data_IF_036500751342
#
_entry.id   IF_036500751342
#
_cell.length_a   1.000
_cell.length_b   1.000
_cell.length_c   1.000
_cell.angle_alpha   90.00
_cell.angle_beta   90.00
_cell.angle_gamma   90.00
#
_symmetry.space_group_name_H-M   'P 1'
#
loop_
_entity.id
_entity.type
_entity.pdbx_description
1 polymer ?
#
# COMPACT_ATOMS: atom_id res chain seq x y z
N UNK A 1 -11.59 0.58 -13.66
CA UNK A 1 -12.28 1.57 -13.03
C UNK A 1 -13.43 0.84 -12.01
N UNK A 2 -12.40 -0.38 -11.36
CA UNK A 2 -13.92 -1.05 -10.56
C UNK A 2 -13.93 -0.55 -9.02
N UNK A 3 -12.65 0.03 -8.58
CA UNK A 3 -13.59 0.67 -7.02
C UNK A 3 -13.92 2.05 -6.96
N UNK A 4 -15.29 2.24 -7.08
CA UNK A 4 -15.86 4.04 -7.06
C UNK A 4 -14.95 4.17 -6.27
N UNK A 5 -14.58 4.06 -4.79
CA UNK A 5 -13.95 4.44 -3.71
C UNK A 5 -12.56 5.09 -4.46
N UNK A 6 -11.88 4.82 -4.85
CA UNK A 6 -10.65 5.18 -5.36
C UNK A 6 -10.71 6.53 -6.61
N UNK A 7 -11.57 6.50 -7.51
CA UNK A 7 -12.34 7.41 -8.07
C UNK A 7 -12.56 8.37 -7.38
N UNK A 8 -13.31 8.43 -6.40
CA UNK A 8 -14.12 9.47 -4.83
C UNK A 8 -12.43 10.08 -4.82
N UNK A 9 -11.57 9.00 -4.10
CA UNK A 9 -10.33 9.72 -3.62
C UNK A 9 -9.28 10.69 -4.56
N UNK A 10 -9.67 10.31 -5.86
CA UNK A 10 -9.27 11.17 -7.05
C UNK A 10 -9.73 12.74 -7.12
N UNK A 11 -11.40 12.45 -6.90
CA UNK A 11 -12.61 13.52 -6.86
C UNK A 11 -12.39 14.69 -5.77
N UNK A 12 -11.53 13.85 -4.70
CA UNK A 12 -11.83 14.78 -3.52
C UNK A 12 -10.33 15.63 -3.07
N UNK A 13 -9.40 14.76 -3.93
CA UNK A 13 -7.77 15.21 -3.51
C UNK A 13 -7.73 16.78 -3.92
N UNK A 14 -7.28 17.83 -3.36
CA UNK A 14 -6.44 18.80 -3.58
C UNK A 14 -5.18 19.16 -4.00
N UNK A 15 -4.68 17.77 -3.98
CA UNK A 15 -3.27 17.45 -4.64
C UNK A 15 -3.41 16.19 -5.09
N UNK A 16 -2.27 16.00 -5.76
CA UNK A 16 -2.59 14.46 -6.30
C UNK A 16 -0.83 14.13 -6.76
N UNK A 17 -0.33 12.98 -6.14
CA UNK A 17 1.49 12.50 -6.01
C UNK A 17 1.51 11.62 -7.11
N UNK A 18 1.61 11.55 -8.11
CA UNK A 18 1.82 10.24 -8.94
C UNK A 18 3.38 9.50 -8.57
N UNK A 19 3.27 8.50 -7.83
CA UNK A 19 4.23 7.88 -7.37
C UNK A 19 4.29 6.34 -8.67
N UNK A 20 6.19 5.97 -8.46
CA UNK A 20 6.91 4.67 -9.29
C UNK A 20 5.91 5.16 -10.57
N UNK A 21 6.45 5.95 -10.89
CA UNK A 21 6.28 6.30 -12.76
C UNK A 21 7.85 5.68 -13.50
N UNK A 22 8.34 5.05 -12.53
CA UNK A 22 9.84 4.54 -12.50
C UNK A 22 9.62 3.35 -13.52
N UNK A 23 8.23 2.52 -12.68
CA UNK A 23 7.83 1.07 -13.32
C UNK A 23 7.16 1.05 -14.70
N UNK A 24 7.12 2.02 -15.11
CA UNK A 24 5.72 2.16 -16.45
C UNK A 24 6.26 3.42 -17.50
N UNK A 25 5.64 2.75 -18.65
CA UNK A 25 5.88 3.45 -19.78
C UNK A 25 5.85 5.01 -19.74
N UNK A 26 6.28 5.77 -20.57
CA UNK A 26 6.06 7.20 -20.78
C UNK A 26 4.64 7.63 -21.21
N UNK A 27 3.99 6.67 -21.85
CA UNK A 27 2.88 6.74 -22.76
C UNK A 27 1.19 6.47 -21.46
N UNK A 28 1.96 5.36 -21.01
CA UNK A 28 1.39 4.68 -19.84
C UNK A 28 1.10 6.26 -18.52
N UNK A 29 2.08 6.69 -18.68
CA UNK A 29 1.99 7.91 -17.66
C UNK A 29 1.19 9.08 -18.07
N UNK A 30 1.21 9.19 -19.18
CA UNK A 30 0.92 10.42 -19.58
C UNK A 30 -1.23 10.02 -19.90
N UNK A 31 -1.20 8.70 -20.15
CA UNK A 31 -2.76 7.81 -20.09
C UNK A 31 -3.50 8.21 -19.29
N UNK A 32 -2.53 7.60 -17.82
CA UNK A 32 -3.19 8.19 -16.76
C UNK A 32 -3.06 9.76 -16.15
N UNK A 33 -1.95 10.16 -16.38
CA UNK A 33 -1.97 11.76 -16.17
C UNK A 33 -3.51 12.72 -16.55
N UNK A 34 -3.64 12.20 -18.01
CA UNK A 34 -5.00 12.77 -18.77
C UNK A 34 -6.40 12.40 -18.13
N UNK A 35 -6.10 11.33 -17.90
CA UNK A 35 -7.73 10.29 -16.98
C UNK A 35 -7.98 11.18 -15.55
N UNK A 36 -6.72 10.99 -14.05
CA UNK A 36 -6.88 12.18 -13.47
C UNK A 36 -7.51 13.37 -13.33
N UNK A 37 -6.91 14.08 -14.84
CA UNK A 37 -7.08 15.34 -15.07
C UNK A 37 -8.29 15.63 -15.15
N UNK A 38 -9.20 14.50 -16.03
CA UNK A 38 -10.75 14.58 -16.51
C UNK A 38 -11.50 13.99 -15.03
N UNK A 39 -10.96 13.48 -13.92
CA UNK A 39 -11.84 13.15 -12.70
C UNK A 39 -11.63 14.33 -11.99
N UNK A 40 -10.53 15.02 -12.23
CA UNK A 40 -10.44 16.27 -11.38
C UNK A 40 -9.17 17.22 -11.44
N UNK A 41 -10.01 18.28 -12.27
CA UNK A 41 -9.38 19.22 -13.05
C UNK A 41 -8.87 20.15 -12.04
N UNK A 42 -9.39 20.63 -11.04
CA UNK A 42 -8.95 21.37 -10.41
C UNK A 42 -7.53 20.94 -9.02
N UNK A 43 -7.15 19.93 -8.93
CA UNK A 43 -5.86 19.36 -8.11
C UNK A 43 -4.49 18.91 -9.52
N UNK A 44 -3.41 19.72 -8.79
CA UNK A 44 -2.34 19.64 -9.54
C UNK A 44 -1.90 18.43 -9.54
N UNK A 45 -1.33 17.62 -10.72
CA UNK A 45 -0.71 16.20 -10.60
C UNK A 45 1.05 16.56 -10.95
N UNK A 46 1.01 16.13 -9.84
CA UNK A 46 2.75 15.75 -9.82
C UNK A 46 3.75 14.41 -9.65
N UNK A 47 4.60 14.38 -10.70
CA UNK A 47 5.31 13.03 -10.08
C UNK A 47 5.87 13.36 -9.26
N UNK A 48 6.52 12.19 -8.38
CA UNK A 48 6.90 11.59 -7.40
C UNK A 48 7.69 10.51 -7.01
N UNK A 49 9.48 10.68 -6.78
CA UNK A 49 10.15 9.37 -6.97
C UNK A 49 10.33 9.21 -5.32
N UNK A 50 10.11 7.59 -4.78
CA UNK A 50 10.05 7.14 -3.27
C UNK A 50 9.44 8.49 -2.30
N UNK A 51 8.77 9.15 -2.87
CA UNK A 51 8.05 9.89 -1.74
C UNK A 51 8.71 11.56 -1.55
N UNK A 52 10.23 10.97 -2.34
CA UNK A 52 10.80 12.58 -2.34
C UNK A 52 10.10 13.90 -3.12
N UNK A 53 9.80 14.83 -1.69
CA UNK A 53 8.84 15.98 -2.37
C UNK A 53 9.62 16.90 -1.71
N UNK A 54 9.77 18.56 -1.35
CA UNK A 54 9.31 19.03 -0.64
C UNK A 54 8.59 19.66 0.31
N UNK A 55 8.51 19.28 1.45
CA UNK A 55 7.42 19.47 2.92
C UNK A 55 6.30 20.67 2.15
N UNK A 56 6.45 21.82 2.19
CA UNK A 56 5.57 23.00 1.45
C UNK A 56 5.04 22.60 0.46
N UNK A 57 5.42 21.65 -0.20
CA UNK A 57 4.16 20.75 -1.72
C UNK A 57 3.57 20.46 -0.83
N UNK A 58 3.56 19.89 0.18
CA UNK A 58 2.20 18.51 0.60
C UNK A 58 1.73 18.95 1.96
N UNK A 59 2.07 20.32 2.39
CA UNK A 59 1.32 20.82 3.86
C UNK A 59 1.06 22.12 3.48
N UNK A 60 0.30 23.11 4.15
CA UNK A 60 -0.44 24.26 4.02
C UNK A 60 -1.15 24.92 2.68
N UNK A 61 -1.38 23.56 2.03
CA UNK A 61 -1.42 23.80 0.78
C UNK A 61 -2.85 24.67 0.13
N UNK A 62 -3.58 25.70 0.94
CA UNK A 62 -4.89 25.54 1.60
C UNK A 62 -6.06 24.97 0.88
N UNK A 63 -5.95 23.67 0.31
CA UNK A 63 -7.00 23.23 -0.19
C UNK A 63 -8.36 23.20 0.60
N UNK A 64 -8.79 22.96 1.90
CA UNK A 64 -9.84 23.39 2.50
C UNK A 64 -10.31 24.50 2.08
N UNK A 65 -11.43 24.48 1.25
CA UNK A 65 -12.57 25.38 0.92
C UNK A 65 -13.81 24.35 1.01
N UNK A 66 -14.51 24.94 2.50
CA UNK A 66 -15.96 24.14 2.00
C UNK A 66 -17.12 24.39 1.29
N UNK A 67 -17.07 25.75 0.35
CA UNK A 67 -18.15 26.02 -0.24
C UNK A 67 -18.17 25.45 -1.42
N UNK A 68 -16.74 25.30 -1.73
CA UNK A 68 -16.28 24.72 -2.94
C UNK A 68 -16.68 23.48 -2.88
N UNK A 69 -16.44 22.54 -1.81
CA UNK A 69 -17.15 21.44 -1.74
C UNK A 69 -18.51 20.94 -1.56
N UNK A 70 -19.19 22.14 -0.78
CA UNK A 70 -20.64 21.80 -1.09
C UNK A 70 -21.19 22.69 -2.67
N UNK A 71 -20.50 23.47 -3.17
CA UNK A 71 -20.89 23.31 -4.65
C UNK A 71 -20.76 21.93 -5.62
N UNK A 72 -19.98 21.20 -5.07
CA UNK A 72 -19.69 19.67 -5.85
C UNK A 72 -20.75 18.67 -5.44
N UNK A 73 -20.99 18.63 -3.87
CA UNK A 73 -21.82 17.43 -3.10
C UNK A 73 -22.16 18.42 -2.14
N UNK A 74 -23.79 19.06 -2.22
CA UNK A 74 -24.32 19.89 -1.43
C UNK A 74 -24.99 18.85 -0.37
N UNK A 75 -24.66 17.65 -0.50
CA UNK A 75 -25.09 16.79 0.72
C UNK A 75 -24.23 16.15 1.24
N UNK A 76 -22.90 16.57 1.88
CA UNK A 76 -21.44 16.34 1.84
C UNK A 76 -21.70 16.55 3.53
N UNK A 77 -22.51 18.04 4.30
CA UNK A 77 -22.92 17.09 5.71
C UNK A 77 -23.96 16.35 5.83
N UNK A 78 -25.00 16.30 5.01
CA UNK A 78 -25.93 14.73 5.63
C UNK A 78 -25.21 13.25 6.16
N UNK A 79 -25.83 13.07 6.82
CA UNK A 79 -25.51 11.43 7.47
C UNK A 79 -25.60 10.65 5.94
N UNK A 80 -24.44 10.21 5.27
CA UNK A 80 -24.55 9.42 4.22
C UNK A 80 -23.75 8.05 5.09
N UNK A 81 -24.70 7.17 5.82
CA UNK A 81 -24.35 6.24 5.92
C UNK A 81 -24.13 5.44 5.24
N UNK A 82 -22.63 5.13 4.77
CA UNK A 82 -21.58 4.15 4.42
C UNK A 82 -21.50 3.03 5.10
N UNK A 83 -22.62 2.18 4.09
CA UNK A 83 -22.41 0.77 4.81
C UNK A 83 -20.94 0.07 3.97
N UNK A 84 -20.22 0.24 4.65
CA UNK A 84 -19.11 -0.71 4.49
C UNK A 84 -19.43 -2.17 4.91
N UNK A 85 -19.81 -3.19 3.70
CA UNK A 85 -19.84 -4.07 3.48
C UNK A 85 -18.18 -4.74 3.30
N UNK A 86 -17.51 -4.48 4.46
CA UNK A 86 -16.15 -4.82 4.68
C UNK A 86 -15.73 -6.80 4.51
N UNK A 87 -15.83 -6.86 3.28
CA UNK A 87 -14.84 -8.34 2.47
C UNK A 87 -13.42 -8.27 3.17
N UNK A 88 -13.05 -7.10 2.70
CA UNK A 88 -11.54 -6.74 3.28
C UNK A 88 -10.72 -6.81 4.50
N UNK A 89 -10.24 -8.09 4.95
CA UNK A 89 -9.53 -8.29 6.36
C UNK A 89 -8.15 -8.02 6.48
N UNK A 90 -7.51 -7.52 7.47
CA UNK A 90 -6.11 -7.75 7.58
C UNK A 90 -5.37 -8.31 8.67
N UNK A 91 -4.52 -9.03 8.40
CA UNK A 91 -4.21 -9.77 9.80
C UNK A 91 -2.30 -9.34 9.90
N UNK A 92 -1.89 -9.68 11.15
CA UNK A 92 -0.46 -9.23 11.35
C UNK A 92 0.13 -10.39 11.87
N UNK A 93 1.33 -10.61 11.19
CA UNK A 93 2.28 -11.50 12.03
C UNK A 93 3.51 -10.85 12.56
N UNK A 94 3.58 -11.57 13.89
CA UNK A 94 4.72 -11.05 14.63
C UNK A 94 5.90 -12.28 15.17
N UNK A 95 7.11 -11.96 14.98
CA UNK A 95 7.52 -13.15 15.72
C UNK A 95 9.18 -12.36 15.94
N UNK A 96 9.75 -12.86 17.33
CA UNK A 96 11.35 -12.41 18.20
C UNK A 96 12.06 -13.45 17.48
N UNK A 97 12.13 -14.29 16.48
CA UNK A 97 12.89 -15.33 16.14
C UNK A 97 13.07 -14.83 14.30
N UNK A 98 14.55 -14.66 13.93
CA UNK A 98 14.70 -14.44 12.36
C UNK A 98 13.91 -15.93 11.69
N UNK A 99 13.81 -15.04 10.13
CA UNK A 99 13.38 -15.92 9.25
C UNK A 99 14.66 -16.77 8.65
N UNK A 100 14.25 -18.01 7.81
CA UNK A 100 14.91 -18.72 6.77
C UNK A 100 14.21 -17.87 5.85
N UNK A 101 15.49 -17.52 5.04
CA UNK A 101 15.21 -16.87 3.14
C UNK A 101 14.41 -18.16 2.34
N UNK A 102 15.53 -19.20 2.08
CA UNK A 102 14.50 -19.74 1.19
C UNK A 102 13.22 -20.02 1.73
N UNK A 103 13.03 -20.85 2.47
CA UNK A 103 12.13 -21.02 3.31
C UNK A 103 10.59 -20.18 3.10
N UNK A 104 11.00 -18.89 3.57
CA UNK A 104 10.01 -17.54 3.25
C UNK A 104 10.17 -17.67 1.69
N UNK A 105 10.69 -17.50 1.16
CA UNK A 105 10.54 -16.93 -0.11
C UNK A 105 9.55 -18.23 -1.01
N UNK A 106 9.78 -19.72 -0.64
CA UNK A 106 9.35 -20.78 -1.63
C UNK A 106 7.79 -20.31 -0.76
N UNK A 107 7.35 -20.20 0.39
CA UNK A 107 6.27 -19.98 0.99
C UNK A 107 5.14 -19.04 0.44
N UNK A 108 6.11 -17.57 0.52
CA UNK A 108 5.33 -16.60 0.06
C UNK A 108 4.93 -17.03 -1.10
N UNK A 109 5.84 -17.19 -1.97
CA UNK A 109 5.53 -17.76 -3.50
C UNK A 109 4.60 -18.35 -3.98
N UNK A 110 4.27 -19.63 -3.19
CA UNK A 110 3.35 -20.48 -3.07
C UNK A 110 2.01 -19.47 -2.85
N UNK A 111 1.99 -18.61 -1.48
CA UNK A 111 1.01 -18.34 -1.07
C UNK A 111 0.16 -16.77 -2.37
N UNK A 112 1.23 -16.29 -2.96
CA UNK A 112 1.08 -15.16 -4.09
C UNK A 112 0.18 -16.29 -5.50
N UNK A 113 0.95 -17.09 -5.82
CA UNK A 113 0.27 -17.95 -6.82
C UNK A 113 -1.01 -18.41 -6.33
N UNK A 114 -1.63 -18.90 -5.27
CA UNK A 114 -2.52 -19.34 -5.19
C UNK A 114 -3.55 -17.80 -4.91
N UNK A 115 -3.28 -17.44 -3.49
CA UNK A 115 -4.45 -16.10 -3.15
C UNK A 115 -4.08 -14.64 -3.94
N UNK A 116 -3.01 -14.75 -4.93
CA UNK A 116 -2.50 -13.49 -4.98
C UNK A 116 -3.45 -12.40 -6.02
N UNK A 117 -5.50 -13.04 -6.30
CA UNK A 117 -6.01 -11.72 -6.42
C UNK A 117 -6.81 -11.36 -5.33
N UNK A 118 -6.37 -12.10 -4.60
CA UNK A 118 -7.50 -11.69 -3.26
C UNK A 118 -6.59 -10.82 -2.05
N UNK A 119 -5.57 -11.21 -2.36
CA UNK A 119 -4.05 -10.46 -1.43
C UNK A 119 -4.19 -9.14 -2.19
N UNK A 120 -4.58 -8.07 -1.49
CA UNK A 120 -4.27 -6.81 -1.93
C UNK A 120 -3.26 -6.05 -1.76
N UNK A 121 -2.54 -5.99 -0.15
CA UNK A 121 -1.65 -5.85 -0.44
C UNK A 121 -0.96 -6.18 0.86
N UNK A 122 0.40 -6.25 0.85
CA UNK A 122 1.43 -6.63 2.11
C UNK A 122 2.34 -5.81 2.21
N UNK A 123 2.78 -6.24 3.58
CA UNK A 123 4.16 -5.20 3.68
C UNK A 123 4.58 -6.04 4.75
N UNK A 124 6.07 -5.72 5.50
CA UNK A 124 7.10 -5.97 6.39
C UNK A 124 7.94 -5.75 6.43
N UNK A 125 8.84 -5.87 7.64
CA UNK A 125 10.37 -5.73 8.37
C UNK A 125 10.50 -6.88 8.96
N UNK A 126 11.62 -7.66 8.23
CA UNK A 126 12.05 -8.92 8.60
C UNK A 126 14.04 -8.81 9.23
N UNK A 127 13.25 -9.57 9.89
CA UNK A 127 14.47 -10.05 10.31
C UNK A 127 15.10 -11.45 10.07
N UNK A 128 16.35 -11.55 8.73
CA UNK A 128 16.70 -12.51 8.28
C UNK A 128 17.88 -13.09 8.82
N UNK A 129 18.01 -14.23 9.01
CA UNK A 129 19.02 -15.24 9.38
C UNK A 129 20.31 -15.00 8.89
N UNK A 130 21.07 -14.52 9.33
CA UNK A 130 22.58 -14.62 8.87
C UNK A 130 22.84 -12.92 8.35
N UNK A 131 21.64 -11.96 8.30
CA UNK A 131 21.51 -10.81 7.70
C UNK A 131 21.51 -10.08 9.26
N UNK A 132 22.64 -9.01 8.97
CA UNK A 132 22.73 -7.76 10.02
C UNK A 132 21.90 -6.28 9.71
N UNK A 133 21.04 -6.18 8.62
CA UNK A 133 20.02 -5.38 8.40
C UNK A 133 18.44 -5.69 8.05
N UNK A 134 17.89 -5.06 8.40
CA UNK A 134 16.36 -5.14 7.94
C UNK A 134 16.07 -5.58 6.61
N UNK A 135 14.83 -6.57 6.00
CA UNK A 135 14.65 -6.46 5.16
C UNK A 135 13.39 -5.88 5.65
N UNK A 136 13.21 -4.88 4.15
CA UNK A 136 12.16 -4.33 4.17
C UNK A 136 11.23 -5.59 2.57
N UNK A 137 10.21 -5.83 3.29
CA UNK A 137 8.95 -6.82 1.80
C UNK A 137 7.98 -5.88 1.40
N UNK A 138 7.68 -5.87 0.55
CA UNK A 138 5.99 -5.71 0.02
C UNK A 138 5.55 -5.75 -1.06
N UNK A 139 4.35 -5.81 -1.27
CA UNK A 139 3.61 -6.25 -2.80
C UNK A 139 1.84 -6.32 -2.41
N UNK A 140 1.65 -6.27 -3.86
CA UNK A 140 0.44 -5.37 -4.34
C UNK A 140 0.18 -6.85 -5.47
N UNK A 141 -1.37 -7.14 -5.21
CA UNK A 141 -1.85 -8.50 -5.43
C UNK A 141 -0.48 -9.57 -6.13
N UNK A 142 -0.48 -9.86 -7.51
CA UNK A 142 0.65 -11.10 -7.44
C UNK A 142 2.30 -10.44 -7.62
N UNK A 143 2.68 -9.13 -7.26
CA UNK A 143 3.85 -8.26 -7.73
C UNK A 143 4.59 -8.20 -6.00
N UNK A 144 5.61 -8.73 -5.74
CA UNK A 144 5.92 -8.67 -4.69
C UNK A 144 7.43 -8.25 -4.99
N UNK A 145 8.29 -7.49 -3.94
CA UNK A 145 9.24 -6.57 -4.06
C UNK A 145 9.83 -6.40 -2.57
N UNK A 146 11.42 -6.63 -2.41
CA UNK A 146 12.06 -7.08 -1.07
C UNK A 146 13.41 -5.63 -1.72
N UNK A 147 13.71 -5.34 -0.13
CA UNK A 147 15.07 -4.36 -0.89
C UNK A 147 15.79 -4.29 1.07
N UNK A 148 16.86 -4.11 1.14
CA UNK A 148 17.89 -3.91 2.04
C UNK A 148 17.54 -2.86 2.91
N UNK A 149 16.48 -2.85 3.82
CA UNK A 149 16.74 -1.76 5.04
C UNK A 149 17.70 -1.37 5.79
N UNK A 150 17.63 -0.76 6.68
CA UNK A 150 18.83 -0.01 7.74
C UNK A 150 19.01 -1.37 8.72
N UNK A 151 20.34 -0.86 8.90
CA UNK A 151 20.88 -2.02 10.25
C UNK A 151 20.10 -2.13 11.22
N UNK A 152 20.11 -3.02 12.38
CA UNK A 152 19.29 -3.14 13.13
C UNK A 152 19.87 -2.12 14.24
N UNK A 153 20.98 -2.17 14.23
CA UNK A 153 21.88 -1.47 15.14
C UNK A 153 21.44 -1.90 16.92
N UNK A 154 20.93 -1.07 17.72
CA UNK A 154 20.26 -1.22 19.09
C UNK A 154 19.13 -1.87 19.28
N UNK A 155 18.46 -1.46 17.94
CA UNK A 155 17.08 -1.55 18.20
C UNK A 155 16.50 -3.60 18.30
N UNK A 156 15.62 -3.59 19.17
CA UNK A 156 14.70 -5.02 19.07
C UNK A 156 15.02 -5.74 18.00
N UNK A 157 15.30 -6.69 17.64
CA UNK A 157 15.40 -7.82 16.26
C UNK A 157 14.23 -8.26 16.61
N UNK A 158 12.85 -7.89 15.65
CA UNK A 158 11.71 -8.59 15.25
C UNK A 158 11.02 -8.65 13.81
N UNK A 159 10.47 -9.53 13.93
CA UNK A 159 9.58 -9.76 12.22
C UNK A 159 7.99 -9.32 12.49
N UNK A 160 7.63 -8.43 11.77
CA UNK A 160 6.04 -7.87 11.30
C UNK A 160 5.75 -7.82 10.22
N UNK A 161 5.35 -8.42 10.04
CA UNK A 161 4.23 -8.38 8.71
C UNK A 161 2.73 -8.27 8.46
N UNK A 162 2.11 -7.20 8.07
CA UNK A 162 1.07 -7.61 7.60
C UNK A 162 0.39 -7.75 6.56
N UNK A 163 -0.90 -8.57 6.21
CA UNK A 163 -1.46 -8.67 4.60
C UNK A 163 -2.77 -8.57 4.93
N UNK A 164 -3.27 -7.68 3.98
CA UNK A 164 -5.10 -7.82 3.48
C UNK A 164 -5.17 -7.73 2.64
N UNK A 165 -6.36 -8.68 2.34
CA UNK A 165 -7.07 -9.13 1.22
C UNK A 165 -8.61 -9.46 1.88
N UNK A 166 -9.58 -10.24 0.87
CA UNK A 166 -10.51 -10.59 0.50
C UNK A 166 -10.60 -12.16 1.27
N UNK A 167 -11.01 -12.31 2.21
CA UNK A 167 -11.60 -13.89 2.39
C UNK A 167 -10.20 -14.55 2.86
N UNK A 168 -8.88 -14.36 3.07
CA UNK A 168 -8.27 -15.07 3.06
C UNK A 168 -7.48 -15.77 4.32
N UNK A 169 -7.14 -17.41 4.12
CA UNK A 169 -6.81 -17.87 5.01
C UNK A 169 -5.99 -17.34 6.35
N UNK A 170 -6.04 -16.90 6.96
CA UNK A 170 -5.45 -16.21 8.08
C UNK A 170 -4.59 -17.42 8.96
N UNK A 171 -4.84 -18.38 9.02
CA UNK A 171 -4.63 -19.09 10.28
C UNK A 171 -3.99 -20.13 9.77
N UNK A 172 -4.21 -20.34 7.88
CA UNK A 172 -2.96 -21.18 7.42
C UNK A 172 -1.46 -20.08 6.96
N UNK A 173 -1.57 -18.81 6.45
CA UNK A 173 -0.56 -17.81 6.55
C UNK A 173 0.03 -17.82 8.13
N UNK A 174 -0.48 -17.54 8.77
CA UNK A 174 -0.30 -17.44 10.29
C UNK A 174 0.84 -18.43 10.64
N UNK A 175 0.42 -19.98 10.18
CA UNK A 175 1.23 -21.19 10.17
C UNK A 175 2.11 -21.33 9.66
N UNK A 176 1.95 -21.08 8.24
CA UNK A 176 3.73 -21.49 7.44
C UNK A 176 4.27 -20.16 7.14
N UNK A 177 4.03 -19.19 8.13
CA UNK A 177 5.13 -18.12 8.39
C UNK A 177 5.87 -19.00 9.29
N UNK A 178 5.00 -19.36 10.73
CA UNK A 178 6.19 -19.58 12.02
C UNK A 178 6.76 -21.13 11.56
N UNK A 179 6.86 -21.94 10.39
CA UNK A 179 7.50 -23.14 10.16
C UNK A 179 8.84 -22.13 9.26
N UNK A 180 8.30 -20.96 8.83
CA UNK A 180 9.52 -20.78 7.98
C UNK A 180 10.63 -19.78 8.79
N UNK A 181 10.24 -19.74 10.05
CA UNK A 181 11.67 -19.89 11.11
C UNK A 181 12.59 -20.37 11.13
N UNK A 182 13.84 -19.15 11.89
CA UNK A 182 14.94 -20.62 12.08
C UNK A 182 15.99 -20.78 13.42
#
# INVERSE_FOLDING_TARGET
>A
DEFTEAQQQVGFADRILLSKSDLVTESDVKALSERIRRMNPRAPVKKVHFGEMPIEEVLDIRGFNLNAILELDPEFLGDTHHEHHDEVESFVFRSDKPFNGDKLEQFLSGMIQVYGPDLLRYKGVLWMKGNPRRVVFQGVHMMMGGDLGKPWGKDKKQSIMVFIGKKLPKDLFLAGLEECLA
#
